data_IF_970076446277
#
_entry.id   IF_970076446277
#
_cell.length_a   1.000
_cell.length_b   1.000
_cell.length_c   1.000
_cell.angle_alpha   90.00
_cell.angle_beta   90.00
_cell.angle_gamma   90.00
#
_symmetry.space_group_name_H-M   'P 1'
#
loop_
_entity.id
_entity.type
_entity.pdbx_description
1 polymer ?
#
# COMPACT_ATOMS: atom_id res chain seq x y z
N UNK A 1 2.64 -18.11 22.43
CA UNK A 1 2.79 -17.05 21.17
C UNK A 1 1.22 -16.10 21.50
N UNK A 2 1.65 -14.66 21.56
CA UNK A 2 0.68 -13.82 22.10
C UNK A 2 0.04 -13.45 20.11
N UNK A 3 -1.20 -13.89 20.26
CA UNK A 3 -2.46 -13.25 18.81
C UNK A 3 -2.06 -11.89 19.25
N UNK A 4 -1.43 -11.01 18.64
CA UNK A 4 -2.11 -9.73 18.44
C UNK A 4 -3.63 -9.36 17.63
N UNK A 5 -4.37 -9.11 18.63
CA UNK A 5 -5.70 -8.77 18.49
C UNK A 5 -5.77 -7.58 17.53
N UNK A 6 -5.38 -7.29 15.99
CA UNK A 6 -5.47 -6.10 14.91
C UNK A 6 -6.88 -5.94 14.73
N UNK A 7 -7.83 -4.63 15.60
CA UNK A 7 -8.69 -4.64 14.72
C UNK A 7 -8.26 -4.38 13.76
N UNK A 8 -8.65 -4.87 12.70
CA UNK A 8 -8.97 -4.27 11.44
C UNK A 8 -9.62 -2.75 11.16
N UNK A 9 -9.54 -1.61 11.76
CA UNK A 9 -10.11 -0.08 11.25
C UNK A 9 -10.26 -0.41 9.78
N UNK A 10 -11.45 -1.10 9.09
CA UNK A 10 -11.70 -0.92 7.83
C UNK A 10 -11.77 0.47 7.21
N UNK A 11 -10.52 0.91 6.91
CA UNK A 11 -10.31 2.04 6.65
C UNK A 11 -10.80 2.43 5.17
N UNK A 12 -11.91 3.11 5.17
CA UNK A 12 -12.90 3.74 4.09
C UNK A 12 -12.34 4.30 3.05
N UNK A 13 -11.19 5.28 3.71
CA UNK A 13 -10.72 6.38 3.13
C UNK A 13 -8.94 6.11 2.85
N UNK A 14 -9.04 5.38 2.40
CA UNK A 14 -7.47 4.60 2.28
C UNK A 14 -6.73 5.60 1.37
N UNK A 15 -5.42 5.88 1.17
CA UNK A 15 -4.55 5.90 0.04
C UNK A 15 -4.84 5.19 -0.94
N UNK A 16 -4.64 5.86 -2.36
CA UNK A 16 -4.90 5.16 -3.15
C UNK A 16 -3.79 5.59 -4.48
N UNK A 17 -2.69 4.80 -4.96
CA UNK A 17 -1.55 5.53 -5.90
C UNK A 17 -1.80 5.20 -6.85
N UNK A 18 -1.63 6.27 -7.97
CA UNK A 18 -2.27 6.11 -9.91
C UNK A 18 -1.59 6.30 -10.57
N UNK A 19 -1.18 5.38 -11.92
CA UNK A 19 -0.35 6.00 -12.54
C UNK A 19 -0.94 5.73 -13.78
N UNK A 20 -0.63 7.07 -14.86
CA UNK A 20 -1.95 6.29 -16.48
C UNK A 20 -0.19 6.02 -16.96
N UNK A 21 -0.44 4.91 -17.57
CA UNK A 21 0.38 3.85 -18.17
C UNK A 21 0.29 4.24 -19.65
N UNK A 22 1.19 3.52 -20.83
CA UNK A 22 1.17 4.40 -21.82
C UNK A 22 0.29 3.57 -22.42
N UNK A 23 -0.72 4.71 -23.13
CA UNK A 23 -2.58 4.39 -23.92
C UNK A 23 -3.72 4.96 -23.17
N UNK A 24 -4.24 5.32 -23.84
CA UNK A 24 -6.09 5.51 -23.36
C UNK A 24 -6.84 4.53 -22.19
N UNK A 25 -6.34 3.63 -21.94
CA UNK A 25 -6.77 2.57 -21.26
C UNK A 25 -5.75 1.91 -19.96
N UNK A 26 -4.95 2.68 -19.78
CA UNK A 26 -3.82 1.73 -19.12
C UNK A 26 -3.95 2.64 -18.23
N UNK A 27 -5.16 2.39 -16.69
CA UNK A 27 -4.46 3.11 -15.80
C UNK A 27 -4.50 2.25 -14.84
N UNK A 28 -2.95 1.75 -14.29
CA UNK A 28 -2.95 1.52 -12.92
C UNK A 28 -3.00 2.03 -11.60
N UNK A 29 -3.91 1.59 -10.66
CA UNK A 29 -3.56 1.95 -9.34
C UNK A 29 -3.75 1.02 -8.60
N UNK A 30 -3.20 1.20 -6.97
CA UNK A 30 -2.86 0.23 -6.11
C UNK A 30 -2.98 1.02 -4.79
N UNK A 31 -3.30 -0.04 -3.66
CA UNK A 31 -3.37 0.72 -2.69
C UNK A 31 -2.32 0.04 -1.80
N UNK A 32 -1.70 1.25 -0.99
CA UNK A 32 -0.48 0.92 -0.02
C UNK A 32 -0.65 -0.07 0.96
N UNK A 33 0.59 -1.01 1.30
CA UNK A 33 0.24 -1.46 2.55
C UNK A 33 1.58 -0.51 3.39
N UNK A 34 1.13 -0.82 4.90
CA UNK A 34 1.85 0.06 6.01
C UNK A 34 3.23 -1.57 6.69
N UNK A 35 4.25 -1.27 6.58
CA UNK A 35 5.03 -1.56 7.35
C UNK A 35 5.49 -0.95 8.74
N UNK A 36 5.42 -1.33 9.73
CA UNK A 36 5.90 -0.43 11.06
C UNK A 36 7.26 -1.34 11.75
N UNK A 37 8.34 -0.70 11.63
CA UNK A 37 9.67 -0.85 12.74
C UNK A 37 9.45 -1.11 13.88
N UNK A 38 8.99 -2.58 14.36
CA UNK A 38 9.01 -2.14 16.16
C UNK A 38 9.86 -2.08 16.78
N UNK A 39 11.17 -1.70 16.70
CA UNK A 39 12.13 -1.13 17.16
C UNK A 39 12.45 0.20 17.49
N UNK A 40 12.33 1.18 16.29
CA UNK A 40 12.44 2.48 16.12
C UNK A 40 10.91 2.97 15.95
N UNK A 41 9.71 2.47 15.73
CA UNK A 41 8.63 3.16 14.96
C UNK A 41 8.84 3.83 13.48
N UNK A 42 9.39 3.46 12.92
CA UNK A 42 9.75 3.53 10.93
C UNK A 42 8.92 2.99 11.00
N UNK A 43 8.14 4.00 10.27
CA UNK A 43 6.60 3.30 9.20
C UNK A 43 6.90 3.67 7.40
N UNK A 44 7.24 2.15 6.71
CA UNK A 44 7.01 2.42 5.25
C UNK A 44 5.85 2.25 4.71
N UNK A 45 5.17 2.57 3.87
CA UNK A 45 4.34 2.27 2.68
C UNK A 45 5.12 1.95 1.17
N UNK A 46 4.34 0.91 0.85
CA UNK A 46 4.79 0.23 0.10
C UNK A 46 3.90 -0.44 -0.88
N UNK A 47 3.93 -0.83 -2.16
CA UNK A 47 2.99 -1.69 -2.86
C UNK A 47 3.59 -3.18 -3.56
N UNK A 48 2.88 -3.69 -3.07
CA UNK A 48 3.47 -5.64 -3.87
C UNK A 48 3.86 -5.35 -5.15
N UNK A 49 2.70 -5.01 -6.09
CA UNK A 49 2.59 -4.62 -7.57
C UNK A 49 3.09 -3.62 -7.92
N UNK A 50 4.31 -2.90 -7.71
CA UNK A 50 5.31 -2.03 -7.61
C UNK A 50 5.80 -2.00 -9.60
N UNK A 51 5.68 -3.01 -9.85
CA UNK A 51 6.53 -3.12 -11.37
C UNK A 51 5.54 -2.89 -11.97
N UNK A 52 4.24 -2.79 -11.68
CA UNK A 52 3.36 -1.86 -12.98
C UNK A 52 3.73 -0.33 -12.76
N UNK A 53 4.30 0.10 -12.00
CA UNK A 53 4.43 1.76 -11.79
C UNK A 53 6.20 1.84 -11.68
N UNK A 54 6.57 1.08 -12.08
CA UNK A 54 8.41 1.35 -12.86
C UNK A 54 8.27 1.90 -14.25
N UNK A 55 8.80 2.73 -14.03
CA UNK A 55 9.08 2.84 -15.96
C UNK A 55 10.24 2.46 -16.80
#
# INVERSE_FOLDING_TARGET
>A
MKCCQYQCEADTYGIRISKKGKGLFNKVSAKPKAAVCPNCGYVALYIDEHKEFSE
#
